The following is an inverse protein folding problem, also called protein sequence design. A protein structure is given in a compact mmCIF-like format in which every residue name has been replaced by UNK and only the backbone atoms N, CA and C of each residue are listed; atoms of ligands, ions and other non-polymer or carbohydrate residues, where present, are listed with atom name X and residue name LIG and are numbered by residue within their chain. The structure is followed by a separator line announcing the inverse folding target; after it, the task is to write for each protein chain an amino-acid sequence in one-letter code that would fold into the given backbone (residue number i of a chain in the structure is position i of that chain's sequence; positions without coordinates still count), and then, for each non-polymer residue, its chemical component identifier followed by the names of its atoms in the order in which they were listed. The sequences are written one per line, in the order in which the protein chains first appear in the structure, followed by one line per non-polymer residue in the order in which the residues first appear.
data_IF_508885447394
#
_entry.id   IF_508885447394
#
_cell.length_a   1.000
_cell.length_b   1.000
_cell.length_c   1.000
_cell.angle_alpha   90.00
_cell.angle_beta   90.00
_cell.angle_gamma   90.00
#
_symmetry.space_group_name_H-M   'P 1'
#
loop_
_entity.id
_entity.type
_entity.pdbx_description
1 polymer ?
#
# COMPACT_ATOMS: atom_id res chain seq x y z
N UNK A 1 23.01 22.10 -12.81
CA UNK A 1 23.86 21.91 -14.15
C UNK A 1 25.01 20.95 -14.09
N UNK A 2 25.40 20.55 -15.11
CA UNK A 2 26.86 19.53 -15.92
C UNK A 2 27.92 20.39 -15.35
N UNK A 3 28.81 20.39 -14.81
CA UNK A 3 30.11 20.48 -14.88
C UNK A 3 31.45 20.19 -16.20
N UNK A 4 31.92 20.61 -16.49
CA UNK A 4 33.05 19.84 -17.79
C UNK A 4 33.19 18.34 -17.62
N UNK A 5 32.99 18.21 -15.88
CA UNK A 5 33.53 16.78 -15.99
C UNK A 5 32.64 15.62 -15.63
N UNK A 6 31.55 15.84 -15.47
CA UNK A 6 30.07 15.23 -15.54
C UNK A 6 29.64 15.06 -13.63
N UNK A 7 30.11 16.04 -13.25
CA UNK A 7 29.42 16.03 -11.76
C UNK A 7 28.19 16.68 -11.73
N UNK A 8 27.34 16.23 -10.72
CA UNK A 8 25.83 16.93 -10.46
C UNK A 8 26.54 18.14 -9.39
N UNK A 9 26.08 19.36 -9.70
CA UNK A 9 25.93 20.67 -8.95
C UNK A 9 24.66 20.92 -8.61
N UNK A 10 24.03 20.59 -7.89
CA UNK A 10 22.88 21.26 -6.62
C UNK A 10 23.04 22.61 -6.83
N UNK A 11 22.55 23.90 -7.26
CA UNK A 11 22.64 25.07 -7.10
C UNK A 11 20.96 25.12 -6.41
N UNK A 12 21.05 26.13 -5.68
CA UNK A 12 19.55 26.72 -4.78
C UNK A 12 19.04 27.59 -6.09
N UNK A 13 17.78 27.50 -6.41
CA UNK A 13 17.54 27.92 -7.47
C UNK A 13 16.07 28.64 -6.26
N UNK A 14 16.08 30.20 -6.82
CA UNK A 14 14.70 30.58 -6.25
C UNK A 14 13.96 30.02 -6.96
N UNK A 15 12.61 29.34 -5.93
CA UNK A 15 11.52 28.97 -6.10
C UNK A 15 10.16 29.56 -6.02
N UNK A 16 9.88 30.48 -7.19
CA UNK A 16 8.62 31.16 -7.73
C UNK A 16 7.47 30.26 -7.81
N UNK A 17 6.67 30.44 -7.09
CA UNK A 17 5.22 29.90 -6.90
C UNK A 17 4.52 31.11 -7.64
N UNK A 18 3.54 30.49 -8.64
CA UNK A 18 2.38 31.07 -8.48
C UNK A 18 1.15 30.77 -8.17
N UNK A 19 1.07 32.05 -7.22
CA UNK A 19 0.38 32.02 -6.29
C UNK A 19 -1.45 31.89 -7.09
N UNK A 20 -1.25 32.60 -7.79
CA UNK A 20 -2.38 33.13 -8.39
C UNK A 20 -2.44 32.54 -9.08
N UNK A 21 -2.70 31.27 -10.31
CA UNK A 21 -3.23 30.31 -10.95
C UNK A 21 -3.55 29.40 -9.76
N UNK A 22 -2.69 29.37 -8.53
CA UNK A 22 -3.16 27.91 -7.96
C UNK A 22 -4.66 28.60 -7.30
N UNK A 23 -4.89 29.63 -6.91
CA UNK A 23 -5.53 30.30 -6.38
C UNK A 23 -6.87 30.55 -7.27
N UNK A 24 -6.62 30.44 -8.46
CA UNK A 24 -7.60 30.91 -9.47
C UNK A 24 -7.92 29.22 -9.72
N UNK A 25 -7.40 27.71 -9.39
CA UNK A 25 -7.54 26.20 -10.14
C UNK A 25 -8.77 26.12 -8.52
N UNK A 26 -7.64 26.66 -7.27
CA UNK A 26 -8.71 26.30 -6.28
C UNK A 26 -10.57 26.82 -6.31
N UNK A 27 -10.63 28.23 -6.97
CA UNK A 27 -11.68 29.01 -6.73
C UNK A 27 -12.53 27.78 -7.66
N UNK A 28 -12.05 27.60 -9.22
CA UNK A 28 -13.03 27.37 -10.09
C UNK A 28 -13.10 25.77 -9.48
N UNK A 29 -12.63 25.05 -8.97
CA UNK A 29 -12.66 23.74 -8.29
C UNK A 29 -13.52 23.70 -7.14
N UNK A 30 -13.58 24.43 -6.38
CA UNK A 30 -14.56 24.79 -5.14
C UNK A 30 -13.57 23.97 -4.22
N UNK A 31 -12.58 24.00 -4.44
CA UNK A 31 -11.54 23.51 -3.08
C UNK A 31 -10.83 24.89 -2.33
N UNK A 32 -9.68 24.76 -1.72
CA UNK A 32 -8.90 26.00 -0.70
C UNK A 32 -7.22 26.16 -1.33
N UNK A 33 -6.98 27.28 -1.67
CA UNK A 33 -5.23 27.08 -1.41
C UNK A 33 -4.76 27.52 -0.31
N UNK A 34 -3.82 26.77 -0.14
CA UNK A 34 -2.80 26.20 0.92
C UNK A 34 -1.64 26.80 0.71
N UNK A 35 -0.89 27.60 1.16
CA UNK A 35 0.81 27.96 1.32
C UNK A 35 1.52 27.21 2.52
N UNK A 36 1.73 26.15 2.67
CA UNK A 36 2.66 25.56 3.73
C UNK A 36 4.30 26.81 3.75
N UNK A 37 4.39 27.03 4.30
CA UNK A 37 6.28 27.54 4.89
C UNK A 37 6.34 27.37 5.62
N UNK A 38 6.15 25.98 6.53
CA UNK A 38 6.87 25.34 7.44
C UNK A 38 5.69 24.14 8.03
N UNK A 39 7.13 23.11 8.86
CA UNK A 39 6.32 21.85 9.21
C UNK A 39 4.61 22.10 9.93
N UNK A 40 4.69 23.00 10.93
CA UNK A 40 3.47 23.27 11.31
C UNK A 40 1.74 23.68 10.69
N UNK A 41 2.78 24.73 10.05
CA UNK A 41 1.22 24.87 8.54
C UNK A 41 0.95 23.69 7.43
N UNK A 42 2.22 22.76 7.76
CA UNK A 42 2.10 21.45 7.21
C UNK A 42 1.00 20.85 7.17
N UNK A 43 1.09 20.55 8.55
CA UNK A 43 0.43 19.74 9.81
C UNK A 43 -1.16 20.50 9.81
N UNK A 44 -1.36 21.43 9.67
CA UNK A 44 -2.66 22.41 9.66
C UNK A 44 -3.52 22.19 8.39
N UNK A 45 -2.81 21.82 7.28
CA UNK A 45 -3.04 22.32 6.41
C UNK A 45 -3.92 20.66 5.65
N UNK A 46 -3.19 19.92 6.14
CA UNK A 46 -3.67 18.08 6.10
C UNK A 46 -4.97 18.11 7.36
N UNK A 47 -5.02 18.85 8.02
CA UNK A 47 -6.25 18.69 8.96
C UNK A 47 -7.39 19.22 8.82
N UNK A 48 -7.16 20.45 8.07
CA UNK A 48 -8.25 21.03 6.94
C UNK A 48 -8.81 19.87 5.99
N UNK A 49 -7.93 19.83 5.35
CA UNK A 49 -8.34 18.91 4.01
C UNK A 49 -8.88 17.29 4.50
N UNK A 50 -8.48 16.86 5.23
CA UNK A 50 -9.37 15.91 6.21
C UNK A 50 -10.74 16.34 6.09
N UNK A 51 -10.92 17.35 6.64
CA UNK A 51 -12.35 17.47 7.41
C UNK A 51 -13.32 18.23 6.19
N UNK A 52 -12.72 18.34 5.05
CA UNK A 52 -13.45 18.67 3.52
C UNK A 52 -13.56 17.40 3.16
N UNK A 53 -12.98 16.07 2.99
CA UNK A 53 -12.84 14.58 2.84
C UNK A 53 -14.52 14.58 2.90
N UNK A 54 -15.15 14.43 1.89
CA UNK A 54 -16.84 13.95 2.01
C UNK A 54 -16.75 12.22 2.24
N UNK A 55 -15.87 11.40 1.87
CA UNK A 55 -15.75 10.14 1.93
C UNK A 55 -14.38 9.89 2.89
N UNK A 56 -14.39 9.56 3.61
CA UNK A 56 -13.27 8.74 4.11
C UNK A 56 -13.26 7.00 3.91
N UNK A 57 -12.04 6.67 3.18
CA UNK A 57 -11.31 6.09 2.19
C UNK A 57 -11.11 4.89 3.54
N UNK A 58 -12.12 4.54 3.83
CA UNK A 58 -11.47 3.52 4.80
C UNK A 58 -11.12 1.91 3.91
N UNK A 59 -9.94 2.24 3.49
CA UNK A 59 -9.33 1.06 3.02
C UNK A 59 -9.55 0.01 3.90
N UNK A 60 -10.37 -0.61 4.25
CA UNK A 60 -10.44 -1.73 4.72
C UNK A 60 -9.71 -2.66 3.83
N UNK A 61 -8.48 -2.83 4.12
CA UNK A 61 -7.96 -4.04 3.72
C UNK A 61 -7.95 -5.45 3.56
N UNK A 62 -9.80 -5.59 3.06
CA UNK A 62 -9.78 -6.90 2.08
C UNK A 62 -8.41 -6.94 1.70
N UNK A 63 -7.67 -7.74 2.36
CA UNK A 63 -6.89 -9.12 2.26
C UNK A 63 -7.46 -10.29 2.04
N UNK A 64 -8.02 -10.18 0.59
CA UNK A 64 -8.47 -11.56 0.22
C UNK A 64 -7.93 -12.68 0.21
N UNK A 65 -7.37 -13.04 1.59
CA UNK A 65 -6.36 -14.32 1.27
C UNK A 65 -6.86 -15.50 0.78
N UNK A 66 -6.74 -16.17 -0.58
CA UNK A 66 -7.47 -17.35 -0.79
C UNK A 66 -6.07 -18.55 -0.35
N UNK A 67 -6.50 -19.88 0.55
CA UNK A 67 -5.87 -20.29 1.35
C UNK A 67 -5.83 -21.69 0.33
N UNK A 68 -4.96 -21.66 -0.82
CA UNK A 68 -5.16 -22.85 -1.59
C UNK A 68 -4.82 -24.40 -0.80
N UNK A 69 -4.42 -24.34 0.36
CA UNK A 69 -3.35 -25.77 1.07
C UNK A 69 -4.97 -26.87 1.14
N UNK A 70 -6.00 -26.45 1.73
CA UNK A 70 -7.07 -27.66 1.58
C UNK A 70 -6.42 -28.69 0.93
N UNK A 71 -6.47 -28.47 -0.45
CA UNK A 71 -6.78 -29.94 -1.31
C UNK A 71 -5.35 -30.46 -0.86
N UNK A 72 -4.32 -30.16 -1.07
CA UNK A 72 -2.70 -30.68 -0.76
C UNK A 72 -2.97 -31.08 1.13
N UNK A 73 -3.85 -30.73 1.85
CA UNK A 73 -4.11 -31.49 3.25
C UNK A 73 -4.62 -32.48 3.34
N UNK A 74 -5.69 -32.62 2.44
CA UNK A 74 -6.93 -33.63 1.86
C UNK A 74 -6.28 -35.02 1.32
N UNK A 75 -5.14 -34.38 0.45
CA UNK A 75 -4.60 -35.65 0.26
C UNK A 75 -3.14 -36.21 0.81
N UNK A 76 -2.91 -35.40 2.02
CA UNK A 76 -1.53 -35.97 2.74
C UNK A 76 -2.19 -36.82 3.89
N UNK A 77 -3.37 -36.39 4.23
CA UNK A 77 -4.24 -36.97 4.96
C UNK A 77 -4.56 -38.33 4.34
N UNK A 78 -5.06 -38.63 2.91
CA UNK A 78 -5.51 -39.60 2.42
C UNK A 78 -4.67 -40.85 2.67
N UNK A 79 -3.03 -40.02 2.23
CA UNK A 79 -1.90 -40.82 2.17
C UNK A 79 -1.32 -42.03 3.53
N UNK A 80 -1.74 -40.93 4.73
CA UNK A 80 -1.72 -41.36 5.85
C UNK A 80 -2.51 -42.34 6.38
N UNK A 81 -3.83 -42.10 5.72
CA UNK A 81 -4.88 -43.03 6.35
C UNK A 81 -4.48 -44.30 5.36
N UNK A 82 -3.81 -44.79 4.08
CA UNK A 82 -3.62 -45.64 3.47
C UNK A 82 -2.19 -46.23 4.31
N UNK A 83 -1.76 -45.64 3.92
CA UNK A 83 -0.01 -46.04 4.84
C UNK A 83 -0.29 -46.94 6.31
N UNK A 84 -1.64 -46.16 7.35
CA UNK A 84 -2.13 -46.98 8.49
C UNK A 84 -2.55 -47.90 7.55
N UNK A 85 -3.40 -48.03 6.96
CA UNK A 85 -4.23 -49.58 6.86
C UNK A 85 -3.59 -50.49 6.05
N UNK A 86 -2.14 -50.51 5.17
CA UNK A 86 -1.26 -50.95 4.67
C UNK A 86 -0.30 -51.97 5.79
N UNK A 87 -0.28 -51.17 6.97
CA UNK A 87 0.80 -51.40 8.23
C UNK A 87 -0.78 -52.25 9.20
N UNK A 88 -1.68 -51.67 9.07
CA UNK A 88 -2.81 -52.81 10.36
C UNK A 88 -2.95 -53.76 9.32
N UNK A 89 -3.40 -53.81 8.21
CA UNK A 89 -3.91 -55.17 7.52
C UNK A 89 -3.64 -55.97 6.78
N UNK A 90 -2.26 -55.40 6.34
CA UNK A 90 -1.22 -56.29 5.37
C UNK A 90 -0.40 -56.83 6.24
N UNK A 91 0.44 -55.75 6.48
CA UNK A 91 1.50 -56.16 7.44
C UNK A 91 1.69 -57.17 9.17
N UNK A 92 -0.16 -57.05 8.94
CA UNK A 92 -0.21 -57.83 10.17
C UNK A 92 -0.60 -59.18 10.09
N UNK A 93 -0.62 -59.55 8.30
CA UNK A 93 -1.48 -59.90 7.92
C UNK A 93 -0.22 -61.58 7.35
N UNK A 94 1.20 -60.84 7.51
CA UNK A 94 1.74 -61.44 7.06
C UNK A 94 2.94 -62.46 8.41
N UNK A 95 2.62 -63.71 8.75
CA UNK A 95 3.45 -63.94 9.81
C UNK A 95 4.97 -63.89 9.77
#
# INVERSE_FOLDING_TARGET
MLDQFGNIHYTEAEVVIDETTLQQIASTTGGKYFRATNASSLKQIYSEIDKMEKTKLKTENYSRRYEQYIPFLLLALGILLLDIFIRVFILRRLP
#
